data_IF_263766264165
#
_entry.id   IF_263766264165
#
_cell.length_a   1.000
_cell.length_b   1.000
_cell.length_c   1.000
_cell.angle_alpha   90.00
_cell.angle_beta   90.00
_cell.angle_gamma   90.00
#
_symmetry.space_group_name_H-M   'P 1'
#
loop_
_entity.id
_entity.type
_entity.pdbx_description
1 polymer ?
#
# COMPACT_ATOMS: atom_id res chain seq x y z
N UNK A 1 -20.76 0.23 78.54
CA UNK A 1 -22.40 0.52 79.07
C UNK A 1 -22.66 0.68 76.84
N UNK A 2 -23.44 -0.03 76.64
CA UNK A 2 -24.47 0.06 75.41
C UNK A 2 -23.57 0.36 73.81
N UNK A 3 -23.79 -0.95 73.03
CA UNK A 3 -24.80 -1.49 72.91
C UNK A 3 -25.36 -0.66 71.50
N UNK A 4 -25.15 -0.91 70.12
CA UNK A 4 -26.47 -0.96 69.08
C UNK A 4 -25.45 -1.66 67.91
N UNK A 5 -26.11 -2.91 67.14
CA UNK A 5 -26.09 -3.14 66.06
C UNK A 5 -27.32 -3.24 65.51
N UNK A 6 -28.06 -3.67 64.19
CA UNK A 6 -27.62 -3.35 63.20
C UNK A 6 -28.68 -3.15 61.90
N UNK A 7 -28.85 -2.66 60.72
CA UNK A 7 -29.86 -2.52 59.74
C UNK A 7 -29.80 -3.49 58.15
N UNK A 8 -30.14 -3.95 58.45
CA UNK A 8 -30.58 -4.92 57.01
C UNK A 8 -31.34 -4.03 55.76
N UNK A 9 -31.07 -4.35 54.84
CA UNK A 9 -32.10 -4.26 53.28
C UNK A 9 -30.87 -4.09 52.12
N UNK A 10 -31.01 -5.51 52.12
CA UNK A 10 -31.61 -6.51 51.09
C UNK A 10 -32.23 -5.71 49.85
N UNK A 11 -31.85 -5.29 48.80
CA UNK A 11 -32.52 -4.84 47.62
C UNK A 11 -32.42 -5.41 46.47
N UNK A 12 -32.46 -6.92 46.44
CA UNK A 12 -32.84 -7.88 45.07
C UNK A 12 -33.45 -7.09 44.05
N UNK A 13 -33.37 -6.78 43.39
CA UNK A 13 -34.31 -6.74 42.50
C UNK A 13 -34.30 -7.77 40.83
N UNK A 14 -34.86 -8.77 40.70
CA UNK A 14 -34.46 -9.69 39.37
C UNK A 14 -35.50 -9.28 38.44
N UNK A 15 -35.04 -9.48 37.08
CA UNK A 15 -35.97 -10.89 36.17
C UNK A 15 -36.79 -9.56 35.56
N UNK A 16 -37.02 -9.73 34.08
CA UNK A 16 -37.34 -10.75 33.21
C UNK A 16 -37.10 -10.72 31.51
N UNK A 17 -36.96 -10.86 30.90
CA UNK A 17 -37.34 -11.32 29.42
C UNK A 17 -37.41 -10.15 28.33
N UNK A 18 -36.77 -10.25 26.71
CA UNK A 18 -37.35 -11.23 25.90
C UNK A 18 -36.47 -10.33 24.92
N UNK A 19 -35.45 -11.08 24.14
CA UNK A 19 -35.78 -12.15 23.10
C UNK A 19 -35.31 -12.76 22.90
N UNK A 20 -35.20 -14.64 22.66
CA UNK A 20 -33.92 -14.58 21.94
C UNK A 20 -34.03 -14.58 19.72
N UNK A 21 -33.22 -14.63 19.23
CA UNK A 21 -33.18 -14.81 18.06
C UNK A 21 -31.98 -15.53 17.61
N UNK A 22 -31.81 -16.64 17.56
CA UNK A 22 -30.96 -18.05 16.69
C UNK A 22 -30.35 -17.02 15.49
N UNK A 23 -29.00 -17.89 15.39
CA UNK A 23 -28.86 -18.10 13.59
C UNK A 23 -27.99 -16.73 12.92
N UNK A 24 -26.86 -17.27 12.70
CA UNK A 24 -25.85 -17.32 11.51
C UNK A 24 -26.31 -16.00 10.45
N UNK A 25 -25.11 -14.85 10.50
CA UNK A 25 -24.16 -15.12 9.46
C UNK A 25 -22.91 -14.57 9.99
N UNK A 26 -21.80 -15.09 9.81
CA UNK A 26 -20.38 -14.20 9.55
C UNK A 26 -20.32 -13.35 8.28
N UNK A 27 -20.82 -12.27 8.24
CA UNK A 27 -20.77 -11.80 7.46
C UNK A 27 -20.44 -10.03 8.13
N UNK A 28 -18.70 -10.42 8.36
CA UNK A 28 -17.30 -9.39 8.03
C UNK A 28 -18.28 -8.64 7.23
N UNK A 29 -19.07 -7.48 7.19
CA UNK A 29 -19.02 -6.65 5.74
C UNK A 29 -17.60 -5.70 6.18
N UNK A 30 -16.61 -5.94 5.90
CA UNK A 30 -15.39 -5.75 5.14
C UNK A 30 -16.41 -4.33 4.37
N UNK A 31 -16.64 -3.26 4.80
CA UNK A 31 -16.60 -2.03 3.72
C UNK A 31 -15.51 -2.07 2.96
N UNK A 32 -15.68 -2.40 1.93
CA UNK A 32 -15.37 -2.21 0.74
C UNK A 32 -15.58 -0.56 0.60
N UNK A 33 -14.34 0.07 1.39
CA UNK A 33 -13.86 1.30 1.32
C UNK A 33 -13.49 1.58 -0.05
N UNK A 34 -14.12 1.67 -0.74
CA UNK A 34 -14.01 2.04 -2.20
C UNK A 34 -13.17 2.93 -2.60
N UNK A 35 -12.07 2.34 -2.51
CA UNK A 35 -10.44 3.66 -2.48
C UNK A 35 -11.07 4.37 -4.01
N UNK A 36 -11.96 5.63 -3.53
CA UNK A 36 -12.26 6.36 -4.93
C UNK A 36 -10.67 7.42 -4.49
N UNK A 37 -9.40 6.66 -5.01
CA UNK A 37 -8.38 7.41 -5.53
C UNK A 37 -8.92 8.38 -6.95
N UNK A 38 -9.49 9.56 -6.44
CA UNK A 38 -9.30 10.00 -7.46
C UNK A 38 -7.97 10.52 -7.89
N UNK A 39 -7.22 9.79 -9.45
CA UNK A 39 -6.34 10.12 -9.76
C UNK A 39 -6.71 9.41 -11.14
N UNK A 40 -6.74 9.28 -12.10
CA UNK A 40 -6.27 8.61 -13.33
C UNK A 40 -4.83 7.51 -13.24
N UNK A 41 -4.48 6.44 -13.21
CA UNK A 41 -3.74 5.79 -12.77
C UNK A 41 -2.89 6.18 -14.14
N UNK A 42 -1.48 6.34 -13.90
CA UNK A 42 -0.53 6.32 -15.55
C UNK A 42 -0.57 5.15 -15.70
N UNK A 43 -0.85 4.60 -17.17
CA UNK A 43 -0.65 3.38 -17.47
C UNK A 43 0.84 2.93 -17.96
N UNK A 44 0.91 1.99 -17.27
CA UNK A 44 2.33 1.59 -17.37
C UNK A 44 2.14 -0.01 -17.86
N UNK A 45 2.67 -0.22 -19.28
CA UNK A 45 3.07 -1.21 -20.36
C UNK A 45 3.30 -2.61 -19.54
N UNK A 46 3.10 -3.79 -19.93
CA UNK A 46 3.43 -5.05 -19.19
C UNK A 46 4.59 -5.45 -19.12
N UNK A 47 5.52 -4.66 -20.51
CA UNK A 47 6.53 -5.03 -21.03
C UNK A 47 7.34 -3.76 -21.49
N UNK A 48 8.93 -3.59 -21.59
CA UNK A 48 9.51 -2.86 -22.12
C UNK A 48 10.67 -3.10 -22.20
N UNK A 49 11.48 -2.52 -23.80
CA UNK A 49 12.92 -2.63 -23.59
C UNK A 49 13.51 -1.17 -23.60
N UNK A 50 14.86 -1.29 -22.60
CA UNK A 50 15.46 -0.27 -22.42
C UNK A 50 16.89 -0.66 -22.83
N UNK A 51 17.55 0.07 -23.54
CA UNK A 51 19.12 0.23 -23.45
C UNK A 51 19.52 -1.99 -23.74
N UNK A 52 18.74 -2.54 -24.53
CA UNK A 52 18.84 -4.15 -24.99
C UNK A 52 18.46 -4.31 -24.00
N UNK A 53 17.50 -4.17 -22.64
CA UNK A 53 17.32 -5.09 -21.24
C UNK A 53 15.89 -5.24 -21.51
N UNK A 54 14.92 -6.34 -22.06
CA UNK A 54 13.62 -6.48 -21.66
C UNK A 54 13.25 -6.47 -20.28
N UNK A 55 12.17 -5.50 -19.54
CA UNK A 55 11.86 -5.38 -18.40
C UNK A 55 10.12 -5.80 -18.39
N UNK A 56 9.82 -6.60 -17.28
CA UNK A 56 8.81 -7.18 -17.40
C UNK A 56 8.22 -6.87 -16.17
N UNK A 57 6.63 -6.29 -16.23
CA UNK A 57 5.82 -6.16 -15.33
C UNK A 57 5.85 -7.18 -14.03
N UNK A 58 5.81 -6.86 -12.76
CA UNK A 58 5.58 -7.68 -12.33
C UNK A 58 4.23 -7.94 -11.70
N UNK A 59 3.67 -8.44 -11.12
CA UNK A 59 2.26 -8.91 -11.07
C UNK A 59 1.89 -8.31 -9.51
N UNK A 60 2.81 -8.03 -8.71
CA UNK A 60 2.58 -7.77 -7.37
C UNK A 60 4.33 -8.08 -6.75
N UNK A 61 4.81 -6.73 -6.03
CA UNK A 61 6.16 -7.23 -5.34
C UNK A 61 5.67 -7.52 -4.05
N UNK A 62 6.93 -8.72 -3.93
CA UNK A 62 6.77 -9.13 -2.77
C UNK A 62 7.17 -8.75 -1.12
N UNK A 63 6.61 -9.24 -0.20
CA UNK A 63 7.27 -8.56 1.06
C UNK A 63 9.10 -8.30 1.30
N UNK A 64 9.52 -9.69 0.28
CA UNK A 64 11.47 -8.97 -0.02
C UNK A 64 11.62 -7.95 -0.94
N UNK A 65 10.58 -7.80 -1.41
CA UNK A 65 11.09 -6.54 -2.46
C UNK A 65 10.61 -5.16 -1.56
N UNK A 66 9.04 -5.09 -0.94
CA UNK A 66 8.75 -3.97 0.09
C UNK A 66 9.94 -4.06 0.81
N UNK A 67 10.43 -5.18 1.81
CA UNK A 67 11.64 -4.60 2.98
C UNK A 67 12.63 -4.01 2.06
N UNK A 68 13.20 -4.58 0.86
CA UNK A 68 14.56 -3.86 0.67
C UNK A 68 13.79 -2.25 0.32
N UNK A 69 12.92 -2.10 -0.32
CA UNK A 69 12.54 -0.76 -0.68
C UNK A 69 12.70 0.00 0.90
N UNK A 70 11.55 -0.31 1.68
CA UNK A 70 11.75 0.18 2.70
C UNK A 70 12.91 0.16 3.65
N UNK A 71 13.78 -0.55 3.70
CA UNK A 71 14.91 0.04 3.72
C UNK A 71 16.06 0.55 3.16
N UNK A 72 15.64 1.06 2.37
CA UNK A 72 16.27 2.06 1.24
C UNK A 72 16.02 3.39 1.64
N UNK A 73 14.45 3.66 1.73
CA UNK A 73 14.08 4.74 2.24
C UNK A 73 14.35 4.98 3.79
N UNK A 74 14.11 3.96 5.01
CA UNK A 74 14.78 4.75 6.03
C UNK A 74 16.12 5.37 6.00
N UNK A 75 16.94 5.06 5.43
CA UNK A 75 18.34 5.58 5.03
C UNK A 75 18.63 6.86 4.35
N UNK A 76 17.65 7.00 3.14
CA UNK A 76 17.24 8.72 2.19
C UNK A 76 15.87 8.74 2.90
N UNK A 77 16.08 9.32 3.87
CA UNK A 77 14.48 9.87 4.44
C UNK A 77 14.12 11.00 3.74
N UNK A 78 15.35 12.05 3.12
CA UNK A 78 14.82 12.67 2.24
C UNK A 78 13.95 12.37 0.78
N UNK A 79 13.86 11.33 0.64
CA UNK A 79 13.42 10.63 -1.10
C UNK A 79 11.67 10.53 -0.43
N UNK A 80 11.58 10.22 0.29
CA UNK A 80 9.88 9.98 1.10
C UNK A 80 9.06 11.01 0.76
N UNK A 81 9.94 12.06 1.24
CA UNK A 81 9.47 13.26 0.96
C UNK A 81 9.06 13.92 -0.28
N UNK A 82 9.67 13.11 -1.17
CA UNK A 82 9.55 13.25 -2.62
C UNK A 82 7.87 13.06 -3.20
N UNK A 83 7.21 14.25 -3.46
CA UNK A 83 5.85 13.96 -3.78
C UNK A 83 5.29 13.21 -4.97
N UNK A 84 6.30 12.19 -5.59
CA UNK A 84 5.79 11.42 -6.49
C UNK A 84 6.08 9.66 -6.23
N UNK A 85 6.74 9.71 -4.62
CA UNK A 85 6.68 8.03 -3.38
C UNK A 85 5.28 8.42 -2.87
N UNK A 86 3.86 8.40 -3.54
CA UNK A 86 3.11 8.16 -2.88
C UNK A 86 2.34 6.61 -3.54
N UNK A 87 1.37 6.11 -2.71
CA UNK A 87 0.86 4.62 -2.58
C UNK A 87 1.85 3.54 -3.05
N UNK A 88 1.26 2.17 -3.88
CA UNK A 88 2.26 1.14 -4.32
C UNK A 88 2.74 1.88 -5.29
N UNK A 89 4.26 0.97 -5.40
CA UNK A 89 5.01 1.16 -6.54
C UNK A 89 4.37 0.20 -7.54
N UNK A 90 4.69 -0.10 -9.11
CA UNK A 90 4.64 -0.24 -10.25
C UNK A 90 6.32 -0.95 -10.22
N UNK A 91 6.49 -2.73 -9.76
CA UNK A 91 7.57 -3.34 -10.22
C UNK A 91 7.54 -3.76 -11.60
N UNK A 92 8.94 -3.64 -12.13
CA UNK A 92 9.69 -3.99 -12.81
C UNK A 92 10.59 -4.95 -12.61
N UNK A 93 10.69 -6.35 -13.17
CA UNK A 93 12.22 -7.07 -12.98
C UNK A 93 12.67 -7.62 -14.30
N UNK A 94 14.32 -7.24 -14.27
CA UNK A 94 14.92 -7.75 -15.80
C UNK A 94 15.35 -9.10 -15.88
N UNK A 95 15.90 -9.87 -16.91
CA UNK A 95 16.12 -11.02 -16.78
C UNK A 95 17.55 -11.27 -15.83
N UNK A 96 17.84 -10.31 -15.65
CA UNK A 96 19.59 -10.50 -14.94
C UNK A 96 19.11 -10.14 -13.15
N UNK A 97 17.82 -9.85 -13.09
CA UNK A 97 17.35 -9.82 -11.08
C UNK A 97 17.24 -8.80 -11.04
N UNK A 98 17.48 -7.52 -12.24
CA UNK A 98 17.03 -6.21 -11.12
C UNK A 98 16.28 -5.74 -11.23
N UNK A 99 15.52 -4.96 -10.31
CA UNK A 99 14.66 -4.14 -9.92
C UNK A 99 14.13 -3.07 -9.91
N UNK A 100 13.01 -2.65 -10.62
CA UNK A 100 12.82 -1.36 -10.72
C UNK A 100 11.57 -1.07 -10.29
N UNK A 101 11.38 -0.06 -9.16
CA UNK A 101 9.71 0.37 -8.60
C UNK A 101 9.78 1.80 -8.92
N UNK A 102 8.38 1.94 -9.52
CA UNK A 102 8.14 3.31 -10.19
C UNK A 102 6.81 3.80 -9.73
N UNK A 103 6.90 4.89 -9.39
CA UNK A 103 5.59 5.87 -9.47
C UNK A 103 5.47 6.63 -10.39
N UNK A 104 4.28 6.77 -10.70
CA UNK A 104 3.15 7.36 -12.06
C UNK A 104 2.05 7.66 -11.27
N UNK A 105 2.36 9.71 -11.43
CA UNK A 105 1.25 10.88 -11.68
C UNK A 105 0.61 11.43 -12.67
N UNK A 106 -0.40 11.77 -12.82
CA UNK A 106 -0.37 12.81 -13.57
C UNK A 106 -0.16 13.97 -12.82
N UNK A 107 0.95 14.85 -13.78
CA UNK A 107 1.36 15.73 -14.10
C UNK A 107 0.14 17.17 -14.71
N UNK A 108 0.14 18.02 -14.41
CA UNK A 108 -0.05 19.59 -15.04
C UNK A 108 -0.41 19.26 -16.39
N UNK A 109 0.28 19.11 -17.33
CA UNK A 109 0.58 18.95 -18.54
C UNK A 109 0.88 17.16 -19.25
N UNK A 110 1.93 16.93 -18.47
CA UNK A 110 2.64 15.74 -19.14
C UNK A 110 2.31 14.71 -17.53
N UNK A 111 2.39 13.47 -17.92
CA UNK A 111 2.29 12.67 -16.35
C UNK A 111 3.79 12.75 -16.16
N UNK A 112 4.25 12.48 -14.46
CA UNK A 112 5.46 12.60 -13.65
C UNK A 112 5.46 11.10 -13.58
N UNK A 113 6.90 11.07 -13.54
CA UNK A 113 7.46 9.65 -13.01
C UNK A 113 8.77 9.89 -12.18
N UNK A 114 8.69 8.64 -11.43
CA UNK A 114 9.81 8.31 -10.35
C UNK A 114 10.12 6.81 -10.07
N UNK A 115 11.52 6.48 -10.69
CA UNK A 115 11.82 5.19 -10.38
C UNK A 115 12.85 4.96 -9.55
N UNK A 116 13.19 3.53 -8.65
CA UNK A 116 14.21 3.62 -8.30
C UNK A 116 14.33 1.90 -8.33
N UNK A 117 16.00 1.90 -9.26
CA UNK A 117 16.37 0.61 -9.82
C UNK A 117 17.37 0.53 -8.15
N UNK A 118 17.14 -1.48 -8.18
CA UNK A 118 18.26 -1.88 -7.35
C UNK A 118 18.65 -2.93 -8.48
N UNK A 119 19.86 -2.19 -8.24
CA UNK A 119 21.05 -3.36 -9.06
C UNK A 119 21.84 -4.54 -8.52
N UNK A 120 21.77 -5.40 -7.15
CA UNK A 120 22.85 -5.93 -6.41
C UNK A 120 22.89 -4.76 -5.13
N UNK A 121 23.86 -4.15 -5.07
CA UNK A 121 23.62 -3.45 -4.27
C UNK A 121 23.95 -1.93 -4.46
N UNK A 122 24.04 -1.27 -5.81
CA UNK A 122 23.95 -0.14 -6.31
C UNK A 122 22.51 -0.10 -6.68
N UNK A 123 21.79 1.45 -6.39
CA UNK A 123 20.88 1.96 -5.98
C UNK A 123 20.93 3.14 -7.09
N UNK A 124 19.65 3.10 -8.19
CA UNK A 124 19.70 4.55 -8.77
C UNK A 124 18.29 5.04 -8.70
N UNK A 125 18.16 6.24 -8.48
CA UNK A 125 16.68 7.08 -9.02
C UNK A 125 16.59 7.82 -9.95
N UNK A 126 15.79 7.81 -10.56
CA UNK A 126 15.80 8.83 -11.39
C UNK A 126 14.19 9.21 -11.54
N UNK A 127 13.87 10.64 -12.60
CA UNK A 127 12.75 11.32 -12.18
C UNK A 127 12.82 11.59 -13.43
N UNK A 128 11.37 11.79 -14.05
CA UNK A 128 11.14 11.91 -15.64
C UNK A 128 9.54 12.77 -15.61
N UNK A 129 9.67 13.49 -16.73
CA UNK A 129 8.32 13.71 -17.20
C UNK A 129 7.83 13.33 -19.10
N UNK A 130 6.51 13.13 -19.26
CA UNK A 130 6.41 12.10 -19.97
C UNK A 130 5.70 10.83 -19.88
N UNK A 131 5.52 10.00 -20.91
CA UNK A 131 5.21 8.44 -20.96
C UNK A 131 6.96 7.56 -19.96
N UNK A 132 6.56 7.17 -18.67
CA UNK A 132 7.54 6.36 -18.12
C UNK A 132 8.42 5.53 -19.22
N UNK A 133 7.79 4.34 -19.79
CA UNK A 133 8.75 3.64 -20.37
C UNK A 133 9.27 3.96 -21.86
N UNK A 134 8.83 4.83 -22.20
CA UNK A 134 9.16 5.22 -23.61
C UNK A 134 8.04 4.96 -24.66
N UNK A 135 7.89 4.91 -25.86
CA UNK A 135 6.95 4.11 -26.43
C UNK A 135 6.70 2.04 -26.82
N UNK A 136 5.84 1.84 -26.66
CA UNK A 136 6.15 0.34 -26.85
C UNK A 136 6.68 -0.03 -28.41
N UNK A 137 7.47 -0.47 -28.13
CA UNK A 137 8.23 -1.56 -29.59
C UNK A 137 6.91 -2.34 -30.41
N UNK A 138 6.58 -1.87 -30.85
CA UNK A 138 5.57 -2.52 -32.18
C UNK A 138 6.11 -3.83 -32.54
#
# INVERSE_FOLDING_TARGET
MSSQLPVRFLGITPLLLVAVCCCCFSSCSSSDVESTSNGQAVSFSAEFEEAGTKWTKSATATESDLKMLSGYFMKNSSLVENPHIAGDPTLYTSPNGTKRFYWGRHGAETPEWLYVQFEGRNVTVQEGTGPPLGSPSS
#
